data_IF_941170615774
#
_entry.id   IF_941170615774
#
_cell.length_a   1.000
_cell.length_b   1.000
_cell.length_c   1.000
_cell.angle_alpha   90.00
_cell.angle_beta   90.00
_cell.angle_gamma   90.00
#
_symmetry.space_group_name_H-M   'P 1'
#
loop_
_entity.id
_entity.type
_entity.pdbx_description
1 polymer ?
#
# COMPACT_ATOMS: atom_id res chain seq x y z
N UNK A 1 -17.25 -18.34 -9.55
CA UNK A 1 -16.25 -18.79 -8.54
C UNK A 1 -16.89 -18.25 -7.59
N UNK A 2 -16.97 -18.65 -6.50
CA UNK A 2 -17.39 -17.81 -4.80
C UNK A 2 -16.37 -16.69 -4.61
N UNK A 3 -16.50 -15.84 -4.10
CA UNK A 3 -15.45 -14.72 -3.68
C UNK A 3 -14.32 -14.90 -2.40
N UNK A 4 -14.65 -16.14 -1.62
CA UNK A 4 -14.21 -16.25 -0.80
C UNK A 4 -13.38 -17.52 -1.66
N UNK A 5 -13.51 -18.12 -2.07
CA UNK A 5 -12.73 -19.05 -2.84
C UNK A 5 -11.14 -18.36 -3.51
N UNK A 6 -11.87 -17.42 -4.04
CA UNK A 6 -10.80 -16.55 -4.31
C UNK A 6 -9.54 -15.60 -3.26
N UNK A 7 -9.86 -15.49 -2.73
CA UNK A 7 -9.30 -15.18 -1.50
C UNK A 7 -8.52 -16.54 -0.18
N UNK A 8 -9.41 -17.17 -0.02
CA UNK A 8 -8.67 -18.73 0.66
C UNK A 8 -7.45 -19.29 -0.59
N UNK A 9 -7.42 -19.04 -1.93
CA UNK A 9 -6.76 -19.28 -2.95
C UNK A 9 -5.26 -18.62 -3.30
N UNK A 10 -5.66 -17.05 -2.68
CA UNK A 10 -4.58 -16.54 -3.35
C UNK A 10 -3.01 -16.18 -2.64
N UNK A 11 -2.10 -16.66 -3.60
CA UNK A 11 -1.06 -16.80 -3.04
C UNK A 11 -0.09 -16.10 -2.71
N UNK A 12 -0.18 -15.24 -2.47
CA UNK A 12 -0.04 -14.04 -1.92
C UNK A 12 -0.24 -13.79 -0.06
N UNK A 13 -1.78 -14.03 -0.06
CA UNK A 13 -2.31 -14.46 1.66
C UNK A 13 -2.07 -15.92 2.71
N UNK A 14 -1.74 -16.70 1.05
CA UNK A 14 -1.27 -18.11 1.69
C UNK A 14 0.47 -17.66 1.81
N UNK A 15 0.80 -17.53 1.36
CA UNK A 15 2.46 -17.23 1.39
C UNK A 15 2.62 -16.31 2.71
N UNK A 16 2.09 -15.10 3.54
CA UNK A 16 1.89 -14.49 4.69
C UNK A 16 0.99 -15.49 5.35
N UNK A 17 0.46 -16.09 5.65
CA UNK A 17 0.13 -17.57 6.81
C UNK A 17 1.22 -18.35 6.68
N UNK A 18 1.91 -19.03 5.68
CA UNK A 18 2.58 -19.55 6.06
C UNK A 18 3.75 -18.82 6.50
N UNK A 19 4.56 -18.12 5.83
CA UNK A 19 5.52 -17.02 6.73
C UNK A 19 5.46 -16.84 8.35
N UNK A 20 3.83 -16.22 8.67
CA UNK A 20 3.45 -16.21 9.75
C UNK A 20 4.30 -17.38 11.03
N UNK A 21 3.10 -18.46 10.11
CA UNK A 21 2.96 -19.49 11.34
C UNK A 21 4.42 -20.58 11.14
N UNK A 22 5.47 -20.06 10.10
CA UNK A 22 6.78 -20.81 10.39
C UNK A 22 7.63 -19.61 11.20
N UNK A 23 7.07 -18.63 11.18
CA UNK A 23 8.42 -17.87 12.31
C UNK A 23 7.89 -18.23 13.35
N UNK A 24 6.65 -18.47 14.36
CA UNK A 24 6.25 -18.54 14.87
C UNK A 24 7.11 -20.26 15.70
N UNK A 25 7.28 -21.41 14.99
CA UNK A 25 8.04 -22.19 15.42
C UNK A 25 9.73 -21.86 15.60
N UNK A 26 10.38 -20.98 15.39
CA UNK A 26 11.24 -20.97 15.93
C UNK A 26 12.48 -21.71 14.65
N UNK A 27 12.25 -22.36 14.13
CA UNK A 27 13.30 -23.72 13.02
C UNK A 27 13.89 -22.14 12.38
N UNK A 28 14.91 -22.48 12.38
CA UNK A 28 16.62 -22.48 11.69
C UNK A 28 16.28 -22.27 10.38
N UNK A 29 15.75 -21.23 9.66
CA UNK A 29 15.81 -21.57 8.05
C UNK A 29 17.10 -22.09 7.48
N UNK A 30 17.47 -22.79 6.50
CA UNK A 30 18.60 -23.32 6.27
C UNK A 30 19.80 -22.17 5.14
N UNK A 31 20.41 -21.83 5.13
CA UNK A 31 21.07 -20.81 4.56
C UNK A 31 20.91 -20.59 3.08
N UNK A 32 21.24 -21.48 2.51
CA UNK A 32 20.64 -21.21 0.87
C UNK A 32 18.81 -20.55 0.72
N UNK A 33 18.11 -20.95 1.07
CA UNK A 33 16.41 -20.99 1.26
C UNK A 33 16.52 -19.14 1.62
N UNK A 34 17.23 -18.80 3.06
CA UNK A 34 17.18 -17.50 3.47
C UNK A 34 17.59 -16.27 2.21
N UNK A 35 19.38 -17.21 2.23
CA UNK A 35 19.50 -16.18 0.94
C UNK A 35 19.20 -15.56 -0.36
N UNK A 36 18.71 -16.91 -0.63
CA UNK A 36 17.79 -16.87 -1.81
C UNK A 36 16.49 -16.08 -1.89
N UNK A 37 15.99 -16.36 -1.07
CA UNK A 37 14.35 -15.87 -0.18
C UNK A 37 15.06 -14.21 0.01
N UNK A 38 16.08 -13.53 0.64
CA UNK A 38 16.41 -12.39 0.87
C UNK A 38 16.37 -11.69 -0.97
N UNK A 39 17.16 -12.56 -1.82
CA UNK A 39 17.30 -11.85 -3.24
C UNK A 39 15.89 -11.45 -3.91
N UNK A 40 15.38 -12.90 -3.91
CA UNK A 40 13.70 -12.57 -4.06
C UNK A 40 13.35 -11.52 -3.86
N UNK A 41 12.81 -11.24 -2.34
CA UNK A 41 11.82 -10.17 -1.70
C UNK A 41 13.08 -8.77 -2.29
N UNK A 42 14.27 -8.82 -2.42
CA UNK A 42 14.77 -7.72 -2.57
C UNK A 42 14.65 -7.05 -3.96
N UNK A 43 14.27 -7.91 -4.72
CA UNK A 43 14.30 -7.22 -5.93
C UNK A 43 12.54 -7.57 -6.73
N UNK A 44 11.78 -8.00 -6.01
CA UNK A 44 10.56 -7.55 -5.70
C UNK A 44 9.18 -6.58 -5.84
N UNK A 45 10.04 -5.47 -4.86
CA UNK A 45 9.89 -3.93 -5.28
C UNK A 45 10.23 -3.22 -6.50
N UNK A 46 11.95 -3.07 -6.57
CA UNK A 46 11.61 -2.91 -8.11
C UNK A 46 10.91 -3.31 -9.10
N UNK A 47 10.75 -4.51 -9.30
CA UNK A 47 10.00 -5.29 -10.18
C UNK A 47 8.84 -4.73 -10.40
N UNK A 48 7.78 -4.54 -8.93
CA UNK A 48 6.93 -3.86 -9.16
C UNK A 48 6.21 -2.61 -9.53
N UNK A 49 7.82 -1.78 -8.88
CA UNK A 49 7.48 -0.61 -9.41
C UNK A 49 7.89 -0.22 -10.82
N UNK A 50 8.78 -0.99 -11.11
CA UNK A 50 9.06 -1.33 -13.01
C UNK A 50 7.49 -1.82 -13.92
N UNK A 51 6.90 -2.86 -13.76
CA UNK A 51 6.04 -3.21 -14.06
C UNK A 51 4.55 -2.18 -14.14
N UNK A 52 4.77 -1.18 -12.97
CA UNK A 52 3.75 -0.29 -12.81
C UNK A 52 3.87 0.64 -13.51
N UNK A 53 5.21 1.71 -13.66
CA UNK A 53 5.58 2.35 -14.61
C UNK A 53 5.50 2.09 -16.06
N UNK A 54 6.22 0.93 -16.42
CA UNK A 54 5.90 0.24 -17.64
C UNK A 54 4.57 0.59 -18.14
N UNK A 55 3.72 0.26 -17.41
CA UNK A 55 1.94 -0.10 -17.51
C UNK A 55 1.46 1.58 -17.28
N UNK A 56 1.95 2.35 -16.90
CA UNK A 56 1.25 3.72 -16.48
C UNK A 56 0.79 4.48 -18.14
N UNK A 57 -0.18 5.05 -18.36
CA UNK A 57 -0.70 6.03 -19.05
C UNK A 57 -0.57 7.42 -18.80
N UNK A 58 0.86 8.13 -18.94
CA UNK A 58 0.42 9.07 -18.94
C UNK A 58 -0.45 10.01 -19.81
N UNK A 59 -0.68 9.85 -20.94
CA UNK A 59 -2.11 10.88 -21.59
C UNK A 59 -3.55 10.35 -20.91
N UNK A 60 -3.31 8.89 -20.62
CA UNK A 60 -4.80 8.87 -19.45
C UNK A 60 -5.02 9.25 -18.00
N UNK A 61 -3.49 9.46 -17.50
CA UNK A 61 -3.60 10.25 -16.65
C UNK A 61 -3.74 11.31 -16.56
N UNK A 62 -3.14 12.26 -17.40
CA UNK A 62 -4.00 13.55 -17.54
C UNK A 62 -5.21 14.00 -18.19
N UNK A 63 -5.85 13.03 -19.04
CA UNK A 63 -7.06 13.00 -18.95
C UNK A 63 -8.13 12.49 -18.31
N UNK A 64 -7.45 12.40 -17.29
CA UNK A 64 -7.98 11.33 -16.07
C UNK A 64 -9.72 11.09 -16.43
N UNK A 65 -9.89 9.53 -16.12
CA UNK A 65 -10.83 8.94 -16.18
C UNK A 65 -11.31 9.84 -14.22
N UNK A 66 -12.05 10.22 -14.03
CA UNK A 66 -12.78 10.34 -13.23
C UNK A 66 -12.63 9.45 -11.83
N UNK A 67 -12.31 7.76 -12.02
CA UNK A 67 -12.28 7.34 -11.18
C UNK A 67 -11.11 7.22 -10.59
N UNK A 68 -10.14 7.17 -11.19
CA UNK A 68 -8.38 7.64 -10.62
C UNK A 68 -8.57 8.80 -9.85
N UNK A 69 -8.43 9.65 -10.29
CA UNK A 69 -8.51 10.98 -9.54
C UNK A 69 -9.20 11.18 -8.20
N UNK A 70 -10.48 10.39 -8.33
CA UNK A 70 -11.30 10.44 -7.24
C UNK A 70 -10.66 9.35 -6.24
N UNK A 71 -10.36 8.24 -6.51
CA UNK A 71 -9.81 6.90 -5.29
C UNK A 71 -8.65 7.37 -5.29
N UNK A 72 -7.50 8.60 -6.15
CA UNK A 72 -6.58 8.56 -5.31
C UNK A 72 -6.75 10.05 -4.12
N UNK A 73 -7.77 10.65 -4.51
CA UNK A 73 -7.85 12.07 -3.37
C UNK A 73 -8.44 11.33 -2.37
N UNK A 74 -8.98 10.42 -2.30
CA UNK A 74 -9.87 9.64 -0.79
C UNK A 74 -9.02 8.99 -0.40
N UNK A 75 -8.02 8.53 -1.16
CA UNK A 75 -6.55 7.55 -0.32
C UNK A 75 -5.94 8.42 0.48
N UNK A 76 -5.69 9.67 -0.50
CA UNK A 76 -4.66 10.54 0.22
C UNK A 76 -5.20 11.56 0.95
N UNK A 77 -6.40 11.94 1.17
CA UNK A 77 -7.13 12.94 2.19
C UNK A 77 -8.25 12.34 3.04
N UNK A 78 -8.75 11.57 2.49
CA UNK A 78 -10.24 11.08 3.36
C UNK A 78 -9.53 9.78 4.27
N UNK A 79 -9.10 8.57 3.89
CA UNK A 79 -8.70 8.34 4.66
C UNK A 79 -7.39 8.23 5.93
N UNK A 80 -6.41 9.13 5.40
CA UNK A 80 -5.73 9.45 6.66
C UNK A 80 -6.31 10.52 7.58
N UNK A 81 -7.54 11.26 6.91
CA UNK A 81 -8.01 12.13 8.27
C UNK A 81 -9.39 11.69 8.76
N UNK A 82 -9.94 10.64 8.56
CA UNK A 82 -10.48 9.54 8.52
C UNK A 82 -9.92 8.66 10.00
N UNK A 83 -9.05 7.86 9.47
CA UNK A 83 -7.77 7.29 10.23
C UNK A 83 -7.22 7.91 11.54
N UNK A 84 -6.50 9.14 11.41
CA UNK A 84 -6.36 10.28 12.47
C UNK A 84 -6.86 10.79 13.42
N UNK A 85 -7.95 11.12 12.79
CA UNK A 85 -9.56 11.57 13.83
C UNK A 85 -9.97 10.63 14.48
N UNK A 86 -10.29 9.01 13.86
CA UNK A 86 -10.69 8.27 14.74
C UNK A 86 -10.00 7.89 15.83
N UNK A 87 -8.16 7.78 15.39
CA UNK A 87 -7.26 7.56 16.61
C UNK A 87 -7.68 8.60 17.60
N UNK A 88 -7.87 10.16 17.23
CA UNK A 88 -7.40 10.59 18.30
C UNK A 88 -8.83 10.78 18.95
N UNK A 89 -9.93 10.34 18.08
CA UNK A 89 -11.24 10.38 19.39
C UNK A 89 -11.10 8.72 20.47
N UNK A 90 -10.61 7.89 19.79
CA UNK A 90 -10.14 6.79 20.64
C UNK A 90 -9.02 7.16 22.09
N UNK A 91 -8.51 8.28 21.94
CA UNK A 91 -7.36 8.95 22.89
C UNK A 91 -6.13 8.35 22.61
N UNK A 92 -6.01 8.20 21.34
CA UNK A 92 -4.02 7.93 21.03
C UNK A 92 -3.51 9.42 20.49
N UNK A 93 -2.41 9.64 21.18
CA UNK A 93 -1.59 11.29 20.91
C UNK A 93 -0.52 10.45 21.05
N UNK A 94 0.19 11.63 20.55
CA UNK A 94 1.83 11.77 20.49
C UNK A 94 1.90 10.40 19.35
N UNK A 95 3.57 10.39 19.38
CA UNK A 95 3.96 8.94 18.68
C UNK A 95 2.73 8.08 17.90
N UNK A 96 1.83 7.66 18.92
CA UNK A 96 1.12 6.29 18.57
C UNK A 96 -0.21 6.80 17.64
N UNK A 97 -0.27 8.29 17.46
CA UNK A 97 -1.19 9.13 16.68
C UNK A 97 -0.27 9.17 15.15
N UNK A 98 0.79 9.52 15.05
CA UNK A 98 2.05 9.88 14.16
C UNK A 98 1.58 9.03 13.49
N UNK A 99 1.70 7.68 14.14
CA UNK A 99 2.48 6.04 13.45
C UNK A 99 0.98 6.03 12.38
N UNK A 100 -0.24 6.27 13.27
CA UNK A 100 -1.76 6.21 12.66
C UNK A 100 -1.95 6.88 11.49
N UNK A 101 -1.36 8.20 11.32
CA UNK A 101 -1.24 8.89 10.48
C UNK A 101 -0.14 8.04 9.38
N UNK A 102 0.76 8.32 9.94
CA UNK A 102 1.62 8.16 8.62
C UNK A 102 1.64 6.68 8.01
N UNK A 103 0.93 5.48 8.75
CA UNK A 103 0.34 4.22 7.65
C UNK A 103 -0.69 4.64 7.16
N UNK A 104 -1.81 5.64 7.19
CA UNK A 104 -2.34 5.59 6.80
C UNK A 104 -2.57 7.00 5.28
N UNK A 105 -1.13 7.82 5.68
CA UNK A 105 -0.91 8.69 4.50
C UNK A 105 0.04 8.11 3.43
N UNK A 106 0.71 6.90 3.63
CA UNK A 106 1.49 6.00 3.02
C UNK A 106 0.82 5.68 1.07
N UNK A 107 1.31 6.03 0.43
CA UNK A 107 0.85 5.99 -0.81
C UNK A 107 0.32 4.19 -1.41
N UNK A 108 -0.36 4.43 -2.54
CA UNK A 108 -1.45 2.76 -2.52
C UNK A 108 -0.43 1.80 -2.99
N UNK A 109 0.01 0.53 -2.21
CA UNK A 109 0.86 -0.40 -2.28
C UNK A 109 0.72 -0.75 -3.94
N UNK A 110 2.15 -0.77 -4.66
CA UNK A 110 2.85 -1.40 -5.20
C UNK A 110 2.17 -2.48 -5.78
N UNK A 111 1.83 -3.95 -5.27
CA UNK A 111 1.56 -4.82 -5.49
C UNK A 111 -0.19 -5.10 -5.59
N UNK A 112 -0.77 -3.97 -5.46
CA UNK A 112 -2.41 -3.68 -6.25
C UNK A 112 -2.06 -3.80 -7.15
N UNK A 113 -0.66 -3.52 -8.10
CA UNK A 113 -1.04 -3.61 -9.50
C UNK A 113 -1.31 -5.06 -10.20
N UNK A 114 0.10 -6.16 -9.47
CA UNK A 114 -0.13 -7.27 -10.03
C UNK A 114 -1.38 -8.21 -9.73
N UNK A 115 -2.01 -7.88 -8.61
CA UNK A 115 -3.06 -8.34 -7.92
C UNK A 115 -4.35 -8.23 -8.42
N UNK A 116 -4.12 -6.89 -9.29
CA UNK A 116 -5.86 -6.67 -10.03
C UNK A 116 -5.16 -7.16 -11.51
N UNK A 117 -4.43 -7.01 -12.19
CA UNK A 117 -3.94 -7.76 -13.07
C UNK A 117 -4.20 -9.17 -13.25
N UNK A 118 -3.76 -10.15 -12.39
CA UNK A 118 -3.95 -11.30 -11.88
C UNK A 118 -5.67 -11.69 -11.88
N UNK A 119 -6.15 -11.04 -11.56
CA UNK A 119 -7.83 -10.99 -11.31
C UNK A 119 -8.55 -10.38 -12.49
N UNK A 120 -7.93 -10.17 -13.43
CA UNK A 120 -8.73 -9.94 -14.75
C UNK A 120 -9.04 -7.94 -14.47
N UNK A 121 -8.77 -7.51 -13.25
CA UNK A 121 -9.24 -6.44 -13.38
C UNK A 121 -8.73 -5.48 -14.54
N UNK A 122 -8.51 -3.79 -13.87
CA UNK A 122 -8.46 -2.89 -14.57
C UNK A 122 -7.11 -2.66 -14.66
N UNK A 123 -5.76 -3.18 -15.04
CA UNK A 123 -4.65 -2.91 -14.18
C UNK A 123 -3.78 -1.44 -14.41
N UNK A 124 -4.09 -0.52 -15.95
CA UNK A 124 -3.61 0.17 -16.23
C UNK A 124 -4.33 1.27 -14.89
N UNK A 125 -5.54 1.23 -14.95
CA UNK A 125 -6.05 1.76 -13.71
C UNK A 125 -5.51 1.86 -12.53
N UNK A 126 -5.06 1.14 -11.96
CA UNK A 126 -4.80 0.66 -10.56
C UNK A 126 -2.84 1.33 -10.72
N UNK A 127 -2.23 1.07 -11.75
CA UNK A 127 -1.22 1.46 -12.70
C UNK A 127 -1.02 3.27 -12.27
N UNK A 128 -2.01 3.75 -12.60
CA UNK A 128 -2.51 5.12 -12.48
C UNK A 128 -2.65 5.86 -11.09
N UNK A 129 -3.23 5.21 -10.24
CA UNK A 129 -3.53 5.34 -8.69
C UNK A 129 -2.42 4.85 -8.00
N UNK A 130 -1.94 4.40 -8.16
CA UNK A 130 -0.46 4.02 -7.52
C UNK A 130 0.90 5.42 -7.88
N UNK A 131 0.68 5.56 -9.01
CA UNK A 131 1.46 7.18 -9.58
C UNK A 131 1.20 8.52 -8.74
N UNK A 132 -0.01 8.42 -9.01
CA UNK A 132 -0.92 9.51 -8.62
C UNK A 132 -0.89 9.88 -7.17
N UNK A 133 -1.08 8.89 -6.38
CA UNK A 133 -1.16 8.55 -5.25
C UNK A 133 0.56 8.51 -4.26
N UNK A 134 1.36 7.93 -5.13
CA UNK A 134 2.86 7.95 -4.78
C UNK A 134 3.07 9.36 -4.50
N UNK A 135 3.23 10.43 -6.01
CA UNK A 135 3.58 11.67 -5.73
C UNK A 135 2.91 12.46 -4.86
N UNK A 136 1.28 12.53 -4.66
CA UNK A 136 0.76 13.32 -3.69
C UNK A 136 0.78 12.61 -2.33
N UNK A 137 1.42 11.38 -2.02
CA UNK A 137 2.17 11.35 -0.47
C UNK A 137 2.71 12.03 0.01
N UNK A 138 3.90 11.94 -1.18
CA UNK A 138 4.68 13.24 -0.25
C UNK A 138 4.43 14.33 -0.07
N UNK A 139 3.28 15.30 -0.84
CA UNK A 139 2.82 16.60 -0.36
C UNK A 139 1.83 16.26 0.85
N UNK A 140 1.27 15.30 0.82
CA UNK A 140 0.07 15.14 1.87
C UNK A 140 0.52 14.58 2.84
N UNK A 141 1.73 13.91 3.10
CA UNK A 141 2.31 13.29 4.75
C UNK A 141 2.90 14.43 4.96
N UNK A 142 3.66 15.37 4.18
CA UNK A 142 4.30 16.44 4.90
C UNK A 142 3.55 17.66 5.68
N UNK A 143 2.57 17.66 4.79
CA UNK A 143 1.93 18.52 5.27
C UNK A 143 0.86 18.41 6.12
N UNK A 144 0.45 17.20 6.29
CA UNK A 144 -0.10 16.37 7.34
C UNK A 144 0.86 16.59 8.71
N UNK A 145 1.82 15.61 8.78
CA UNK A 145 2.56 15.91 9.53
C UNK A 145 3.32 17.16 10.61
N UNK A 146 2.98 17.94 9.63
CA UNK A 146 3.43 19.72 9.92
C UNK A 146 2.06 20.20 10.49
N UNK A 147 1.14 19.53 10.03
CA UNK A 147 -0.82 20.16 11.14
C UNK A 147 -0.53 19.50 11.80
N UNK A 148 -0.11 18.13 12.31
CA UNK A 148 -0.63 17.35 13.45
C UNK A 148 0.37 18.14 14.91
N UNK A 149 1.70 18.30 13.70
CA UNK A 149 2.36 18.73 15.17
C UNK A 149 2.13 20.18 15.24
N UNK A 150 1.55 21.18 14.24
CA UNK A 150 1.56 22.65 15.16
C UNK A 150 0.10 22.78 15.93
N UNK A 151 -0.87 21.46 15.50
CA UNK A 151 -1.79 21.74 16.75
C UNK A 151 -1.08 20.56 17.89
N UNK A 152 -0.06 19.93 18.03
CA UNK A 152 0.52 19.63 19.10
C UNK A 152 -0.02 18.62 19.47
N UNK A 153 -1.18 17.86 18.82
CA UNK A 153 -1.54 16.32 18.65
C UNK A 153 -0.38 15.52 18.97
N UNK A 154 0.90 15.32 18.00
CA UNK A 154 1.90 14.28 17.96
C UNK A 154 3.15 15.58 18.46
#
# INVERSE_FOLDING_TARGET
MSLLRSIVTNPLIIGLVCGLLFAQTGLAIPQVIRQTGSYISGLSLPLALLCTGASLDLRAMFRSSNVAALSSSAKLFLVPVLMTLGGWLWGFHGAALGIIFLFSATPTASGSYVMTRAMGGNATLAANIIAITTVGSFFTTALGIYFLRSWGVI
#
